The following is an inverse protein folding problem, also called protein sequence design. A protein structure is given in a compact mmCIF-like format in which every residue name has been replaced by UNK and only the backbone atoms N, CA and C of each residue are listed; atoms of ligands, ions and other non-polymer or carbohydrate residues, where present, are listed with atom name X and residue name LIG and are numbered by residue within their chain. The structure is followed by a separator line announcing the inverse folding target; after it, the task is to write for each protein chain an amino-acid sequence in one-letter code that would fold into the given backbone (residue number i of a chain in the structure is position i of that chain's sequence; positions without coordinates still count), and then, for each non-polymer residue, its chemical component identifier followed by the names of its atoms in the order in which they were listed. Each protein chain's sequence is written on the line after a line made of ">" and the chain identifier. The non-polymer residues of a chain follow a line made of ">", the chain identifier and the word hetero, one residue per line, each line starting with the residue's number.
data_IF_550449392975
#
_entry.id   IF_550449392975
#
_cell.length_a   1.000
_cell.length_b   1.000
_cell.length_c   1.000
_cell.angle_alpha   90.00
_cell.angle_beta   90.00
_cell.angle_gamma   90.00
#
_symmetry.space_group_name_H-M   'P 1'
#
loop_
_entity.id
_entity.type
_entity.pdbx_description
1 polymer ?
#
# COMPACT_ATOMS: atom_id res chain seq x y z
N UNK A 1 8.02 10.08 7.31
CA UNK A 1 8.45 11.08 7.49
C UNK A 1 8.35 12.28 8.32
N UNK A 2 6.64 11.91 8.78
CA UNK A 2 6.09 12.91 9.55
C UNK A 2 6.64 12.77 11.18
N UNK A 3 6.35 11.32 11.66
CA UNK A 3 6.97 10.49 12.89
C UNK A 3 8.83 11.42 13.09
N UNK A 4 9.73 11.20 12.02
CA UNK A 4 10.92 11.86 12.46
C UNK A 4 10.89 13.41 12.31
N UNK A 5 9.99 13.92 11.60
CA UNK A 5 9.91 15.43 11.62
C UNK A 5 9.23 15.62 13.31
N UNK A 6 8.25 15.28 13.74
CA UNK A 6 8.10 15.38 15.25
C UNK A 6 8.91 15.40 16.32
N UNK A 7 9.94 14.58 16.47
CA UNK A 7 11.19 14.14 17.16
C UNK A 7 12.25 14.83 16.47
N UNK A 8 12.63 15.73 15.27
CA UNK A 8 13.20 16.61 15.31
C UNK A 8 12.88 17.96 15.44
N UNK A 9 11.44 18.51 15.70
CA UNK A 9 10.99 19.45 16.03
C UNK A 9 10.87 19.63 17.31
N UNK A 10 11.11 18.24 18.56
CA UNK A 10 10.70 18.63 19.51
C UNK A 10 12.23 18.64 20.27
N UNK A 11 12.85 18.35 19.44
CA UNK A 11 14.80 18.18 19.96
C UNK A 11 14.90 20.07 19.90
N UNK A 12 13.93 21.34 19.00
CA UNK A 12 14.47 22.80 18.82
C UNK A 12 13.26 23.07 19.23
N UNK A 13 12.06 22.47 20.01
CA UNK A 13 10.84 23.39 20.13
C UNK A 13 9.98 22.55 20.96
N UNK A 14 10.00 23.18 21.94
CA UNK A 14 9.42 21.82 23.39
C UNK A 14 7.87 22.36 23.76
N UNK A 15 7.35 23.63 23.41
CA UNK A 15 6.09 24.01 23.23
C UNK A 15 4.99 24.60 22.38
N UNK A 16 6.11 24.54 20.67
CA UNK A 16 5.00 25.25 19.24
C UNK A 16 3.91 24.16 19.36
N UNK A 17 2.81 24.44 19.17
CA UNK A 17 1.97 23.55 18.34
C UNK A 17 2.10 22.53 16.79
N UNK A 18 1.90 21.14 17.47
CA UNK A 18 1.91 20.30 16.16
C UNK A 18 0.85 19.64 16.09
N UNK A 19 0.41 19.77 15.13
CA UNK A 19 -0.78 18.87 14.37
C UNK A 19 -0.62 18.11 13.15
N UNK A 20 -1.18 16.88 13.40
CA UNK A 20 -0.92 15.79 12.33
C UNK A 20 -2.07 14.81 11.79
N UNK A 21 -2.55 15.43 10.43
CA UNK A 21 -3.64 15.20 9.63
C UNK A 21 -3.15 13.75 8.99
N UNK A 22 -3.91 12.73 8.99
CA UNK A 22 -3.63 11.53 8.27
C UNK A 22 -5.28 11.13 7.98
N UNK A 23 -5.25 10.58 6.77
CA UNK A 23 -6.53 10.10 6.17
C UNK A 23 -6.46 8.56 6.92
N UNK A 24 -5.59 7.73 7.62
CA UNK A 24 -5.51 6.90 8.02
C UNK A 24 -5.85 7.13 9.67
N UNK A 25 -6.97 5.86 10.52
CA UNK A 25 -7.44 5.72 11.72
C UNK A 25 -6.42 5.30 12.48
N UNK A 26 -5.16 4.79 12.09
CA UNK A 26 -4.53 3.84 12.53
C UNK A 26 -3.15 5.01 13.86
N UNK A 27 -3.01 4.49 14.78
CA UNK A 27 -1.49 5.00 15.44
C UNK A 27 -0.57 4.54 14.03
N UNK A 28 0.58 5.51 14.20
CA UNK A 28 1.44 5.06 13.21
C UNK A 28 1.98 3.46 13.49
N UNK A 29 2.33 2.52 12.49
CA UNK A 29 2.45 1.49 12.39
C UNK A 29 3.33 1.23 11.39
N UNK A 30 4.17 0.08 11.05
CA UNK A 30 5.61 -0.18 10.46
C UNK A 30 4.55 -1.01 8.94
N UNK A 31 4.30 -0.23 8.06
CA UNK A 31 3.82 -0.77 6.79
C UNK A 31 4.21 -2.39 6.60
N UNK A 32 5.44 -2.34 6.61
CA UNK A 32 6.16 -3.41 5.91
C UNK A 32 5.61 -4.54 6.82
N UNK A 33 5.17 -4.64 7.89
CA UNK A 33 4.63 -5.96 9.30
C UNK A 33 3.03 -5.83 8.18
N UNK A 34 2.46 -5.56 7.50
CA UNK A 34 1.32 -5.88 6.95
C UNK A 34 0.78 -7.65 6.36
N UNK A 35 2.57 -7.66 5.59
CA UNK A 35 2.17 -9.28 5.26
C UNK A 35 2.44 -9.99 6.10
N UNK A 36 3.11 -9.77 7.53
CA UNK A 36 3.58 -10.44 8.46
C UNK A 36 2.08 -10.71 9.48
N UNK A 37 1.56 -9.64 9.14
CA UNK A 37 -0.06 -10.10 10.26
C UNK A 37 -0.56 -10.48 9.46
N UNK A 38 -0.73 -10.62 7.77
CA UNK A 38 -1.58 -12.01 7.17
C UNK A 38 -1.10 -12.91 7.15
N UNK A 39 0.61 -13.29 7.82
CA UNK A 39 0.81 -14.43 7.79
C UNK A 39 1.11 -15.21 9.17
N UNK A 40 0.01 -14.22 10.33
CA UNK A 40 -0.10 -14.81 11.06
C UNK A 40 1.01 -14.31 12.44
N UNK A 41 2.57 -13.76 11.99
CA UNK A 41 3.70 -13.64 12.70
C UNK A 41 4.19 -12.30 13.56
N UNK A 42 2.82 -11.49 13.57
CA UNK A 42 2.43 -10.59 14.10
C UNK A 42 1.20 -9.73 14.52
N UNK A 43 0.72 -8.94 15.67
CA UNK A 43 -0.50 -8.48 15.49
C UNK A 43 -0.26 -6.74 15.50
N UNK A 44 -1.33 -6.39 15.20
CA UNK A 44 -1.47 -4.98 15.22
C UNK A 44 -0.78 -4.15 16.04
N UNK A 45 -0.44 -4.52 17.60
CA UNK A 45 -0.13 -4.13 18.91
C UNK A 45 1.51 -3.79 18.30
N UNK A 46 2.45 -5.24 18.15
CA UNK A 46 3.09 -5.29 17.93
C UNK A 46 3.64 -4.46 16.05
N UNK A 47 2.97 -4.34 15.16
CA UNK A 47 3.01 -3.29 14.15
C UNK A 47 3.16 -1.78 14.21
N UNK A 48 3.21 -1.23 15.82
CA UNK A 48 3.20 -0.05 15.95
C UNK A 48 4.47 0.43 15.81
N UNK A 49 4.89 1.04 15.18
CA UNK A 49 6.07 2.33 14.79
C UNK A 49 6.73 3.16 16.40
N UNK A 50 5.77 3.69 16.93
CA UNK A 50 6.00 3.99 18.18
C UNK A 50 4.97 3.99 19.66
N UNK A 51 5.32 3.83 20.58
CA UNK A 51 4.25 3.19 21.62
C UNK A 51 3.28 4.61 21.95
N UNK A 52 2.04 3.90 22.58
CA UNK A 52 1.44 4.31 22.58
C UNK A 52 1.31 5.92 22.90
N UNK A 53 2.10 6.32 23.63
CA UNK A 53 2.19 7.82 24.78
C UNK A 53 3.01 8.56 23.11
N UNK A 54 3.33 8.22 22.62
CA UNK A 54 4.03 8.84 21.39
C UNK A 54 3.86 10.18 21.65
N UNK A 55 2.70 10.33 20.71
CA UNK A 55 2.12 11.75 20.19
C UNK A 55 1.89 12.81 21.30
N UNK A 56 1.30 11.71 22.93
CA UNK A 56 1.24 12.94 23.63
C UNK A 56 2.35 13.26 24.63
N UNK A 57 3.34 12.56 24.78
CA UNK A 57 4.35 12.90 25.12
C UNK A 57 5.12 14.07 23.88
N UNK A 58 4.57 13.97 23.04
CA UNK A 58 5.48 14.99 21.65
C UNK A 58 4.13 16.03 21.88
N UNK A 59 3.69 16.37 22.53
CA UNK A 59 2.27 17.13 22.60
C UNK A 59 1.48 17.63 21.09
N UNK A 60 1.32 16.39 20.68
CA UNK A 60 0.78 16.51 19.28
C UNK A 60 -0.70 16.40 19.26
N UNK A 61 -1.07 17.28 18.80
CA UNK A 61 -2.63 17.23 18.03
C UNK A 61 -3.21 16.36 16.67
N UNK A 62 -4.27 15.04 17.04
CA UNK A 62 -4.09 14.46 16.28
C UNK A 62 -5.30 14.84 15.38
N UNK A 63 -5.89 14.99 14.26
CA UNK A 63 -6.90 14.65 12.78
C UNK A 63 -6.65 13.44 12.00
N UNK A 64 -6.93 12.02 12.62
CA UNK A 64 -6.71 10.84 12.50
C UNK A 64 -7.93 10.12 11.78
N UNK A 65 -7.82 9.70 10.57
CA UNK A 65 -9.16 9.65 9.87
C UNK A 65 -9.35 10.95 8.96
N UNK A 66 -8.72 11.77 8.81
CA UNK A 66 -9.33 13.01 8.04
C UNK A 66 -8.33 13.26 6.50
N UNK A 67 -8.64 13.57 5.00
CA UNK A 67 -8.26 13.77 4.66
C UNK A 67 -8.32 15.71 4.13
N UNK A 68 -6.37 15.64 4.15
CA UNK A 68 -6.26 17.23 3.56
C UNK A 68 -6.67 17.15 2.25
N UNK A 69 -7.54 18.08 1.48
CA UNK A 69 -8.26 18.12 0.34
C UNK A 69 -7.73 19.64 -0.48
N UNK A 70 -7.17 20.63 -0.09
CA UNK A 70 -6.61 21.66 -0.73
C UNK A 70 -5.80 22.46 1.06
N UNK A 71 -4.76 22.86 0.42
CA UNK A 71 -4.30 23.71 0.58
C UNK A 71 -4.20 25.11 0.14
N UNK A 72 -4.29 26.21 1.29
CA UNK A 72 -4.79 27.81 0.89
C UNK A 72 -3.36 28.12 1.36
N UNK A 73 -2.49 28.86 0.32
CA UNK A 73 -1.45 29.37 0.64
C UNK A 73 -1.33 30.85 1.47
N UNK A 74 -2.85 31.24 1.12
CA UNK A 74 -2.68 32.95 1.08
C UNK A 74 -3.29 33.32 2.76
N UNK A 75 -3.91 32.15 3.09
CA UNK A 75 -4.46 32.05 4.34
C UNK A 75 -3.50 30.69 5.01
N UNK A 76 -2.86 30.76 4.93
CA UNK A 76 -1.64 29.49 5.36
C UNK A 76 -2.76 28.16 6.30
N UNK A 77 -3.73 27.64 5.07
CA UNK A 77 -4.62 26.82 5.93
C UNK A 77 -4.94 25.74 5.58
N UNK A 78 -5.28 24.58 5.78
CA UNK A 78 -5.24 22.98 5.03
C UNK A 78 -6.35 22.62 5.37
N UNK A 79 -7.42 22.72 4.52
CA UNK A 79 -8.87 22.48 4.41
C UNK A 79 -9.01 21.16 4.33
N UNK A 80 -10.05 20.77 5.00
CA UNK A 80 -10.04 18.83 5.27
C UNK A 80 -11.32 18.45 4.73
N UNK A 81 -11.47 16.86 4.49
CA UNK A 81 -13.14 16.57 3.87
C UNK A 81 -13.77 16.46 4.55
N UNK A 82 -14.14 17.36 5.80
CA UNK A 82 -15.06 17.09 6.74
C UNK A 82 -15.40 19.06 6.68
N UNK A 83 -14.41 20.01 5.58
CA UNK A 83 -14.95 21.26 5.68
C UNK A 83 -14.52 21.75 7.05
N UNK A 84 -13.28 21.32 7.75
CA UNK A 84 -12.51 22.07 8.92
C UNK A 84 -11.53 22.34 7.96
N UNK A 85 -11.10 23.29 9.20
CA UNK A 85 -9.34 24.20 8.20
C UNK A 85 -8.57 24.48 9.21
N UNK A 86 -7.39 23.89 9.36
CA UNK A 86 -5.90 24.00 9.83
C UNK A 86 -5.17 24.94 9.96
N UNK A 87 -5.26 26.15 10.59
CA UNK A 87 -4.02 27.10 10.11
C UNK A 87 -2.78 26.40 10.63
N UNK A 88 -1.63 27.25 9.63
CA UNK A 88 -0.20 26.73 10.05
C UNK A 88 0.88 27.93 9.81
N UNK A 89 1.74 27.79 10.74
CA UNK A 89 3.12 28.92 10.18
C UNK A 89 3.81 28.28 9.09
N UNK A 90 4.16 26.69 9.52
CA UNK A 90 5.22 26.11 8.71
C UNK A 90 4.17 24.65 8.11
N UNK A 91 4.25 24.29 6.98
CA UNK A 91 3.72 22.75 6.60
C UNK A 91 4.34 22.08 6.42
N UNK A 92 4.86 20.63 6.84
CA UNK A 92 5.14 19.88 6.09
C UNK A 92 4.03 18.30 5.38
N UNK A 93 4.43 18.42 3.80
CA UNK A 93 3.38 17.72 2.95
C UNK A 93 4.11 16.20 3.16
N UNK A 94 3.74 15.27 3.45
CA UNK A 94 4.31 13.75 3.93
C UNK A 94 2.94 12.98 3.56
N UNK A 95 2.68 13.19 2.71
CA UNK A 95 1.55 12.28 1.74
C UNK A 95 1.82 11.31 1.75
N UNK A 96 2.95 10.81 1.53
CA UNK A 96 3.52 9.23 0.54
C UNK A 96 2.56 8.97 -0.51
N UNK A 97 2.47 7.48 -0.46
CA UNK A 97 2.20 7.26 -2.14
C UNK A 97 0.71 6.13 -2.17
N UNK A 98 0.21 6.38 -2.84
CA UNK A 98 -0.92 5.64 -3.46
C UNK A 98 -0.78 4.43 -4.47
N UNK A 99 -1.24 2.90 -4.36
CA UNK A 99 -1.19 2.36 -5.26
C UNK A 99 -1.87 2.19 -6.88
N UNK A 100 -0.89 2.18 -7.69
CA UNK A 100 -1.58 2.32 -8.79
C UNK A 100 -2.48 1.58 -9.40
N UNK A 101 -3.56 1.65 -10.04
CA UNK A 101 -4.65 0.64 -10.58
C UNK A 101 -4.63 1.38 -12.16
N UNK A 102 -3.98 0.10 -12.81
CA UNK A 102 -3.77 0.23 -14.03
C UNK A 102 -4.99 0.18 -15.07
N UNK A 103 -5.39 0.96 -16.05
CA UNK A 103 -6.52 0.86 -16.74
C UNK A 103 -6.71 -0.21 -17.47
N UNK A 104 -6.97 -1.60 -17.07
CA UNK A 104 -7.31 -2.49 -17.82
C UNK A 104 -8.93 -3.25 -17.99
N UNK A 105 -9.41 -3.08 -19.45
CA UNK A 105 -10.56 -3.17 -19.53
C UNK A 105 -11.43 -4.08 -18.92
N UNK A 106 -12.40 -4.26 -18.46
CA UNK A 106 -13.08 -5.11 -17.67
C UNK A 106 -12.47 -5.15 -15.88
N UNK A 107 -11.52 -4.03 -15.52
CA UNK A 107 -11.01 -4.20 -14.21
C UNK A 107 -12.09 -3.38 -13.49
N UNK A 108 -12.97 -2.68 -13.57
CA UNK A 108 -14.19 -1.93 -12.83
C UNK A 108 -15.17 -2.96 -12.52
N UNK A 109 -15.09 -3.58 -12.97
CA UNK A 109 -16.81 -4.67 -13.12
C UNK A 109 -16.20 -5.97 -11.92
N UNK A 110 -14.84 -6.18 -11.78
CA UNK A 110 -14.12 -7.33 -11.12
C UNK A 110 -14.29 -6.48 -8.96
N UNK A 111 -14.83 -7.76 -8.50
CA UNK A 111 -15.59 -7.27 -6.88
C UNK A 111 -14.60 -7.08 -6.12
N UNK A 112 -13.99 -8.68 -6.32
CA UNK A 112 -12.92 -8.84 -5.37
C UNK A 112 -11.28 -8.19 -5.46
N UNK A 113 -10.93 -7.14 -5.54
CA UNK A 113 -10.45 -6.67 -6.27
C UNK A 113 -9.50 -5.75 -5.11
N UNK A 114 -8.10 -6.19 -4.41
CA UNK A 114 -7.61 -5.01 -3.42
C UNK A 114 -6.48 -4.50 -4.29
N UNK A 115 -5.97 -3.53 -2.99
CA UNK A 115 -4.37 -3.30 -3.32
C UNK A 115 -3.60 -3.54 -1.87
N UNK A 116 -2.52 -3.37 -1.52
CA UNK A 116 -1.35 -4.09 -0.50
C UNK A 116 -0.28 -2.62 -0.01
N UNK A 117 -1.08 -2.00 0.40
CA UNK A 117 -0.22 -0.86 0.79
C UNK A 117 -0.42 -0.53 2.17
N UNK A 118 -1.47 -0.93 2.97
CA UNK A 118 -1.94 0.05 4.17
C UNK A 118 -2.56 -0.91 4.90
N UNK A 119 -2.89 -0.74 6.38
CA UNK A 119 -3.67 -1.98 7.33
C UNK A 119 -5.22 -2.34 6.75
N UNK A 120 -5.63 -1.35 6.42
CA UNK A 120 -7.32 -1.53 5.75
C UNK A 120 -7.25 -2.48 4.57
N UNK A 121 -5.90 -2.17 3.92
CA UNK A 121 -5.70 -3.20 2.80
C UNK A 121 -5.78 -4.67 2.99
N UNK A 122 -4.91 -5.13 3.91
CA UNK A 122 -4.51 -6.37 4.71
C UNK A 122 -5.60 -6.80 5.07
N UNK A 123 -5.92 -5.93 6.13
CA UNK A 123 -7.63 -6.44 6.99
C UNK A 123 -8.74 -6.68 5.38
N UNK A 124 -9.00 -5.73 4.60
CA UNK A 124 -9.89 -6.01 3.82
C UNK A 124 -9.92 -7.39 2.95
N UNK A 125 -8.30 -7.58 2.86
CA UNK A 125 -7.83 -8.85 1.61
C UNK A 125 -8.09 -10.14 2.60
N UNK A 126 -7.51 -9.90 3.80
CA UNK A 126 -8.25 -11.37 4.64
C UNK A 126 -9.14 -11.90 4.99
N UNK A 127 -10.14 -11.07 5.18
CA UNK A 127 -12.11 -11.12 4.71
C UNK A 127 -12.56 -11.38 3.77
N UNK A 128 -11.72 -11.16 2.62
CA UNK A 128 -12.07 -11.63 1.10
C UNK A 128 -11.63 -13.29 1.57
N UNK A 129 -11.00 -13.63 2.24
CA UNK A 129 -10.24 -15.25 1.71
C UNK A 129 -10.94 -16.44 2.20
N UNK A 130 -11.52 -17.14 1.38
CA UNK A 130 -11.71 -18.71 1.95
C UNK A 130 -10.47 -19.28 1.52
N UNK A 131 -11.03 -20.72 2.22
CA UNK A 131 -10.39 -22.25 1.62
C UNK A 131 -10.45 -22.50 0.06
N UNK A 132 -9.36 -22.68 -0.42
CA UNK A 132 -8.90 -23.11 -1.70
C UNK A 132 -9.24 -22.19 -2.91
N UNK A 133 -9.44 -20.30 -2.38
CA UNK A 133 -9.30 -19.29 -3.08
C UNK A 133 -8.16 -19.11 -4.21
N UNK A 134 -8.14 -18.83 -5.26
CA UNK A 134 -7.39 -18.73 -6.45
C UNK A 134 -6.80 -16.78 -6.22
N UNK A 135 -6.07 -16.47 -5.76
CA UNK A 135 -5.83 -15.41 -5.74
C UNK A 135 -4.52 -14.98 -6.65
N UNK A 136 -5.03 -13.97 -7.34
CA UNK A 136 -4.48 -13.24 -8.74
C UNK A 136 -3.50 -11.89 -8.25
N UNK A 137 -2.38 -12.32 -8.34
CA UNK A 137 -1.37 -11.16 -7.85
C UNK A 137 -0.55 -10.19 -9.14
N UNK A 138 -1.41 -9.16 -9.29
CA UNK A 138 -0.95 -8.37 -10.73
C UNK A 138 0.66 -7.88 -10.20
N UNK A 139 2.00 -7.92 -10.56
CA UNK A 139 3.43 -7.68 -10.16
C UNK A 139 4.01 -8.81 -9.62
N UNK A 140 5.10 -8.73 -9.96
CA UNK A 140 6.29 -9.94 -8.87
C UNK A 140 7.55 -8.50 -8.30
N UNK A 141 7.01 -7.59 -8.30
CA UNK A 141 7.59 -7.02 -7.71
C UNK A 141 7.31 -6.58 -6.10
N UNK A 142 8.71 -5.98 -5.21
CA UNK A 142 8.50 -6.55 -3.87
C UNK A 142 6.99 -6.22 -2.76
N UNK A 143 6.15 -5.63 -3.26
CA UNK A 143 4.61 -5.40 -3.05
C UNK A 143 3.90 -6.89 -3.27
N UNK A 144 3.89 -6.93 -4.50
CA UNK A 144 3.09 -8.15 -4.68
C UNK A 144 3.49 -9.71 -3.89
N UNK A 145 5.12 -9.42 -4.08
CA UNK A 145 5.70 -10.96 -3.63
C UNK A 145 5.49 -10.65 -2.12
N UNK A 146 5.79 -9.50 -1.28
CA UNK A 146 4.97 -9.55 0.05
C UNK A 146 3.69 -10.04 0.46
N UNK A 147 2.78 -9.64 -0.45
CA UNK A 147 1.79 -10.24 -0.43
C UNK A 147 1.37 -11.79 -0.59
N UNK A 148 2.26 -12.12 -1.46
CA UNK A 148 1.94 -13.82 -1.90
C UNK A 148 2.62 -14.57 -0.85
N UNK A 149 3.84 -13.79 0.46
CA UNK A 149 4.57 -14.49 1.57
C UNK A 149 3.54 -14.62 2.52
N UNK A 150 2.86 -12.98 1.98
CA UNK A 150 1.98 -13.18 3.69
C UNK A 150 0.33 -13.65 3.59
N UNK A 151 0.30 -14.65 1.99
CA UNK A 151 -0.71 -15.80 2.27
C UNK A 151 -0.42 -17.20 1.90
N UNK A 152 1.30 -17.47 1.94
CA UNK A 152 1.43 -18.79 1.74
C UNK A 152 0.94 -19.50 2.95
N UNK A 153 1.07 -18.95 4.35
CA UNK A 153 0.48 -19.64 5.51
C UNK A 153 -1.33 -20.30 4.66
N UNK A 154 -1.71 -19.60 4.17
CA UNK A 154 -3.18 -20.03 4.28
C UNK A 154 -3.71 -21.30 3.19
N UNK A 155 -4.80 -21.83 3.03
CA UNK A 155 -4.79 -22.63 2.11
C UNK A 155 -5.75 -21.86 1.29
N UNK A 156 -4.98 -21.23 0.26
CA UNK A 156 -4.97 -20.57 -1.16
C UNK A 156 -4.02 -21.33 -2.06
N UNK A 157 -4.41 -20.68 -3.43
CA UNK A 157 -3.78 -20.94 -4.72
C UNK A 157 -2.94 -19.40 -5.34
N UNK A 158 -2.04 -19.31 -5.50
CA UNK A 158 -1.29 -18.17 -4.90
C UNK A 158 -0.96 -18.32 -6.82
N UNK A 159 -1.31 -16.89 -7.90
CA UNK A 159 -0.52 -17.03 -8.99
C UNK A 159 -0.16 -15.30 -9.02
N UNK A 160 1.08 -15.61 -9.62
CA UNK A 160 1.77 -14.07 -9.76
C UNK A 160 1.83 -13.78 -11.40
N UNK A 161 1.42 -12.64 -11.87
CA UNK A 161 1.25 -11.84 -13.21
C UNK A 161 2.29 -11.10 -13.52
N UNK A 162 3.39 -10.86 -14.01
CA UNK A 162 4.11 -9.59 -14.70
C UNK A 162 4.60 -9.68 -15.79
N UNK A 163 4.68 -8.33 -16.36
CA UNK A 163 5.46 -7.73 -17.90
C UNK A 163 6.82 -7.91 -17.57
N UNK A 164 7.56 -7.80 -16.53
CA UNK A 164 9.27 -8.42 -16.60
C UNK A 164 8.75 -9.78 -16.42
N UNK A 165 10.23 -10.22 -17.27
CA UNK A 165 10.55 -11.62 -17.20
C UNK A 165 11.11 -12.36 -16.46
N UNK A 166 11.37 -11.67 -15.31
CA UNK A 166 11.54 -12.09 -14.08
C UNK A 166 11.19 -11.37 -12.76
N UNK A 167 11.00 -12.04 -11.37
CA UNK A 167 10.74 -11.56 -10.17
C UNK A 167 11.73 -10.60 -9.63
N UNK A 168 11.10 -9.55 -8.98
CA UNK A 168 12.01 -8.58 -8.39
C UNK A 168 12.92 -7.48 -9.25
N UNK A 169 12.27 -7.89 -10.20
CA UNK A 169 13.50 -6.83 -11.80
C UNK A 169 13.96 -5.40 -11.74
N UNK A 170 13.43 -4.89 -10.74
CA UNK A 170 14.37 -3.58 -10.10
C UNK A 170 14.97 -3.45 -9.02
N UNK A 171 15.25 -4.97 -8.42
CA UNK A 171 16.23 -4.89 -7.44
C UNK A 171 16.99 -6.05 -7.55
N UNK A 172 16.96 -7.40 -8.69
CA UNK A 172 17.83 -8.11 -8.43
C UNK A 172 18.30 -8.23 -9.92
N UNK A 173 19.22 -9.13 -9.94
CA UNK A 173 19.96 -9.46 -11.12
C UNK A 173 19.04 -10.83 -11.56
N UNK A 174 19.40 -11.16 -12.83
CA UNK A 174 19.28 -12.01 -13.31
C UNK A 174 19.31 -13.86 -12.42
N UNK A 175 20.76 -14.13 -12.08
CA UNK A 175 21.04 -15.10 -10.98
C UNK A 175 20.21 -14.72 -9.61
N UNK A 176 20.32 -13.94 -9.01
CA UNK A 176 19.58 -13.66 -7.74
C UNK A 176 18.11 -13.92 -7.87
N UNK A 177 17.57 -13.06 -9.24
CA UNK A 177 15.88 -13.25 -9.75
C UNK A 177 15.35 -14.72 -9.86
N UNK A 178 16.09 -15.68 -10.45
CA UNK A 178 15.59 -17.43 -10.51
C UNK A 178 15.88 -17.96 -9.33
N UNK A 179 17.21 -17.54 -8.52
CA UNK A 179 17.03 -17.88 -7.15
C UNK A 179 15.82 -18.00 -6.14
N UNK A 180 15.33 -16.53 -6.53
CA UNK A 180 14.28 -16.46 -5.79
C UNK A 180 13.31 -16.47 -6.35
N UNK A 181 12.67 -16.74 -7.67
CA UNK A 181 11.68 -17.15 -8.20
C UNK A 181 11.28 -18.50 -7.69
N UNK A 182 12.91 -19.90 -7.98
CA UNK A 182 12.59 -21.04 -7.53
C UNK A 182 12.61 -21.38 -6.19
N UNK A 183 12.63 -20.50 -5.23
CA UNK A 183 12.55 -20.37 -3.84
C UNK A 183 11.13 -20.63 -3.42
N UNK A 184 10.02 -19.12 -4.61
CA UNK A 184 8.84 -19.01 -4.43
C UNK A 184 7.96 -20.19 -5.44
N UNK A 185 8.55 -20.33 -5.84
CA UNK A 185 7.82 -21.89 -6.45
C UNK A 185 8.13 -23.15 -5.70
N UNK A 186 8.62 -23.35 -5.31
CA UNK A 186 8.96 -24.34 -4.01
C UNK A 186 7.74 -23.94 -2.55
N UNK A 187 7.46 -22.78 -2.66
CA UNK A 187 5.97 -22.14 -1.47
C UNK A 187 5.08 -22.34 -2.58
N UNK A 188 4.74 -23.15 -3.06
CA UNK A 188 3.44 -22.93 -4.18
C UNK A 188 2.78 -21.72 -4.88
N UNK A 189 3.82 -20.77 -5.26
CA UNK A 189 3.15 -19.53 -6.08
C UNK A 189 3.83 -20.20 -7.59
N UNK A 190 2.84 -19.79 -8.20
CA UNK A 190 3.23 -19.64 -9.44
C UNK A 190 3.36 -18.09 -10.38
N UNK A 191 3.69 -18.52 -11.17
CA UNK A 191 4.36 -17.35 -11.72
C UNK A 191 4.07 -17.07 -13.59
N UNK A 192 3.82 -16.21 -13.88
CA UNK A 192 3.36 -16.25 -15.47
C UNK A 192 4.21 -14.37 -15.63
N UNK A 193 5.71 -15.03 -15.80
CA UNK A 193 6.43 -13.16 -16.17
C UNK A 193 6.73 -13.10 -17.82
N UNK A 194 6.74 -11.80 -18.52
CA UNK A 194 7.07 -11.57 -19.29
C UNK A 194 5.59 -11.38 -19.79
N UNK A 195 4.72 -11.63 -19.28
CA UNK A 195 2.95 -11.43 -19.80
C UNK A 195 2.37 -10.17 -19.00
N UNK A 196 1.28 -9.77 -20.28
CA UNK A 196 0.56 -8.85 -19.98
C UNK A 196 -0.96 -9.29 -19.76
N UNK A 197 -1.48 -9.07 -18.75
CA UNK A 197 -3.38 -8.94 -18.57
C UNK A 197 -3.27 -7.90 -19.61
N UNK A 198 -4.27 -8.14 -20.36
CA UNK A 198 -5.22 -7.60 -21.45
C UNK A 198 -6.62 -7.21 -21.16
N UNK A 199 -7.23 -7.79 -20.31
CA UNK A 199 -8.40 -7.52 -20.08
C UNK A 199 -9.00 -8.73 -18.91
N UNK A 200 -10.19 -8.04 -18.03
CA UNK A 200 -10.73 -8.90 -17.40
C UNK A 200 -12.28 -9.22 -17.65
N UNK A 201 -13.04 -10.67 -17.53
CA UNK A 201 -14.20 -11.24 -18.24
C UNK A 201 -14.96 -11.82 -16.84
N UNK A 202 -15.70 -11.12 -16.05
CA UNK A 202 -15.89 -11.59 -14.67
C UNK A 202 -14.66 -11.52 -13.69
N UNK A 203 -14.51 -13.67 -12.96
CA UNK A 203 -13.52 -13.30 -12.79
C UNK A 203 -12.38 -14.31 -13.26
N UNK A 204 -12.07 -13.85 -14.49
CA UNK A 204 -10.95 -13.98 -15.63
C UNK A 204 -10.09 -13.45 -15.94
N UNK A 205 -9.03 -13.10 -16.07
CA UNK A 205 -7.64 -12.69 -16.49
C UNK A 205 -7.43 -13.53 -17.20
N UNK A 206 -7.30 -12.43 -18.76
CA UNK A 206 -7.03 -12.63 -20.09
C UNK A 206 -5.74 -12.71 -20.66
N UNK A 207 -4.88 -13.11 -20.74
CA UNK A 207 -3.57 -12.61 -20.97
C UNK A 207 -3.15 -11.94 -22.80
N UNK A 208 -1.76 -11.91 -23.07
CA UNK A 208 -1.64 -10.91 -24.18
C UNK A 208 -0.88 -12.09 -24.94
N UNK A 209 -1.19 -14.09 -24.89
CA UNK A 209 -1.28 -14.93 -25.37
C UNK A 209 -2.22 -15.65 -25.73
N UNK A 210 -3.33 -15.07 -25.43
CA UNK A 210 -4.99 -15.95 -25.01
C UNK A 210 -5.15 -16.85 -24.29
N UNK A 211 -4.19 -16.84 -23.12
CA UNK A 211 -4.34 -17.71 -22.01
C UNK A 211 -5.21 -17.57 -21.10
N UNK A 212 -5.95 -17.83 -20.21
CA UNK A 212 -6.79 -17.39 -19.41
C UNK A 212 -6.99 -18.03 -17.83
N UNK A 213 -7.01 -16.73 -17.25
CA UNK A 213 -6.48 -17.46 -15.41
C UNK A 213 -7.77 -16.54 -14.91
N UNK A 214 -8.32 -18.18 -14.37
CA UNK A 214 -9.69 -17.76 -13.37
C UNK A 214 -9.16 -17.92 -11.88
N UNK A 215 -9.49 -16.47 -11.52
CA UNK A 215 -9.34 -16.39 -9.92
C UNK A 215 -10.83 -15.78 -8.80
N UNK A 216 -10.23 -15.69 -7.71
CA UNK A 216 -11.41 -15.62 -7.06
C UNK A 216 -10.94 -13.92 -6.26
N UNK A 217 -10.29 -13.85 -6.14
CA UNK A 217 -9.17 -12.36 -5.58
C UNK A 217 -8.26 -11.82 -6.57
N UNK A 218 -8.32 -10.44 -6.44
CA UNK A 218 -7.38 -9.67 -7.39
C UNK A 218 -6.82 -8.90 -6.09
N UNK A 219 -5.13 -9.05 -6.61
CA UNK A 219 -4.33 -8.14 -5.89
C UNK A 219 -3.41 -7.03 -6.82
N UNK A 220 -3.83 -6.08 -7.07
CA UNK A 220 -2.98 -4.75 -7.34
C UNK A 220 -1.94 -4.81 -6.96
N UNK A 221 -0.91 -5.06 -7.22
CA UNK A 221 0.93 -4.61 -7.20
C UNK A 221 1.48 -3.99 -8.20
N UNK A 222 1.29 -3.33 -9.55
CA UNK A 222 1.84 -2.80 -10.26
C UNK A 222 2.56 -1.35 -10.22
N UNK A 223 2.45 -1.40 -8.51
CA UNK A 223 3.81 -0.26 -8.56
C UNK A 223 2.53 0.74 -7.48
N UNK A 224 3.63 2.09 -7.25
CA UNK A 224 2.78 3.08 -6.30
C UNK A 224 3.07 4.41 -7.20
N UNK A 225 2.35 5.54 -7.04
CA UNK A 225 2.50 6.82 -7.34
C UNK A 225 2.68 7.40 -6.16
N UNK A 226 3.66 8.40 -6.14
CA UNK A 226 3.56 9.60 -5.20
C UNK A 226 2.24 10.85 -4.76
N UNK A 227 1.80 10.77 -3.64
CA UNK A 227 1.01 11.61 -3.74
C UNK A 227 1.20 13.37 -3.46
N UNK A 228 1.36 13.79 -4.74
CA UNK A 228 2.03 14.95 -5.28
C UNK A 228 0.54 16.22 -5.62
N UNK A 229 -0.64 15.79 -5.85
CA UNK A 229 -1.67 16.86 -5.85
C UNK A 229 -1.69 17.77 -5.08
N UNK A 230 -1.58 17.79 -3.94
CA UNK A 230 -1.69 19.10 -2.48
C UNK A 230 -1.04 20.13 -3.25
N UNK A 231 0.77 19.53 -3.48
CA UNK A 231 1.52 20.17 -3.53
C UNK A 231 1.73 21.35 -5.14
N UNK A 232 1.14 20.21 -6.46
CA UNK A 232 1.05 20.50 -7.65
C UNK A 232 -0.09 21.69 -7.49
N UNK A 233 -1.26 21.63 -6.83
CA UNK A 233 -2.60 22.67 -6.86
C UNK A 233 -1.93 24.10 -6.15
N UNK A 234 -0.78 24.34 -5.90
CA UNK A 234 -0.18 25.25 -5.21
C UNK A 234 0.99 25.82 -6.17
N UNK A 235 1.31 25.18 -6.99
CA UNK A 235 2.57 25.67 -8.13
C UNK A 235 3.59 25.16 -7.60
N UNK A 236 3.81 24.20 -7.05
CA UNK A 236 5.15 23.52 -6.31
C UNK A 236 5.59 22.27 -7.66
N UNK A 237 6.92 22.06 -7.68
CA UNK A 237 7.62 21.41 -8.67
C UNK A 237 8.04 20.13 -8.13
#
# INVERSE_FOLDING_TARGET
>A
AAVGAVEAIRRNDKTGKIVIISNEKYHVYSRPLISYLLLGKTDEERMKYRNDDFYSEHRCELKLGRTAQRIDVQEKRVILDDGESVSYDRLLVASGSSPVVPPIPGLEKVRNKFTFTTLDDAKSLEKALFENARVLILGAGLIGLKCAEGLSKRNVEIICVDLSTRVLSSILDDQSSEIMKQHLEDHHISFYLGRQVTGFKDNVACLDDNDEIPFDVLVLAVGVRPNVNLIKDIGGK
#
